data_IF_904859925485
#
_entry.id   IF_904859925485
#
_cell.length_a   1.000
_cell.length_b   1.000
_cell.length_c   1.000
_cell.angle_alpha   90.00
_cell.angle_beta   90.00
_cell.angle_gamma   90.00
#
_symmetry.space_group_name_H-M   'P 1'
#
loop_
_entity.id
_entity.type
_entity.pdbx_description
1 polymer ?
#
# COMPACT_ATOMS: atom_id res chain seq x y z
N UNK A 1 1.31 -18.02 -8.97
CA UNK A 1 0.33 -18.40 -7.44
C UNK A 1 0.41 -19.93 -7.01
N UNK A 2 0.49 -20.47 -7.77
CA UNK A 2 0.49 -22.04 -7.06
C UNK A 2 1.15 -22.32 -5.80
N UNK A 3 2.43 -22.64 -6.98
CA UNK A 3 3.52 -22.39 -5.85
C UNK A 3 3.80 -21.40 -4.84
N UNK A 4 3.19 -20.59 -5.17
CA UNK A 4 3.46 -19.73 -3.66
C UNK A 4 2.06 -20.00 -2.67
N UNK A 5 1.17 -20.76 -3.06
CA UNK A 5 0.37 -21.54 -2.15
C UNK A 5 0.65 -22.91 -1.92
N UNK A 6 1.37 -23.75 -1.94
CA UNK A 6 1.43 -24.86 -1.86
C UNK A 6 2.61 -24.71 -1.12
N UNK A 7 3.66 -23.91 -0.88
CA UNK A 7 4.85 -23.55 0.03
C UNK A 7 4.36 -22.84 1.18
N UNK A 8 3.74 -21.69 0.96
CA UNK A 8 3.02 -21.28 2.57
C UNK A 8 2.09 -22.16 3.19
N UNK A 9 1.08 -23.04 2.56
CA UNK A 9 0.31 -23.60 3.14
C UNK A 9 0.62 -25.47 3.65
N UNK A 10 2.08 -25.35 3.14
CA UNK A 10 2.56 -26.92 3.20
C UNK A 10 1.80 -27.88 2.72
N UNK A 11 0.72 -27.97 1.60
CA UNK A 11 0.01 -28.69 1.26
C UNK A 11 -0.49 -28.76 -0.02
N UNK A 12 -0.74 -30.07 -0.73
CA UNK A 12 -1.06 -29.77 -2.62
C UNK A 12 -2.20 -28.59 -2.29
N UNK A 13 -1.90 -28.07 -3.66
CA UNK A 13 -3.00 -27.03 -4.47
C UNK A 13 -3.26 -27.65 -5.55
N UNK A 14 -4.26 -28.23 -5.86
CA UNK A 14 -4.97 -28.53 -7.56
C UNK A 14 -5.61 -26.97 -7.78
N UNK A 15 -4.95 -26.15 -9.02
CA UNK A 15 -5.59 -24.66 -9.63
C UNK A 15 -5.48 -25.04 -10.94
N UNK A 16 -6.90 -25.38 -11.25
CA UNK A 16 -6.83 -25.26 -12.79
C UNK A 16 -7.73 -23.73 -13.12
N UNK A 17 -7.41 -23.34 -14.85
CA UNK A 17 -8.31 -22.44 -15.05
C UNK A 17 -9.50 -22.38 -15.78
N UNK A 18 -11.02 -21.94 -15.03
CA UNK A 18 -11.93 -22.50 -15.75
C UNK A 18 -12.80 -21.49 -16.44
N UNK A 19 -12.08 -22.41 -17.64
CA UNK A 19 -12.88 -21.30 -18.88
C UNK A 19 -14.37 -21.83 -19.03
N UNK A 20 -15.01 -22.49 -18.64
CA UNK A 20 -16.15 -22.95 -18.32
C UNK A 20 -17.32 -22.05 -17.97
N UNK A 21 -16.63 -21.14 -16.27
CA UNK A 21 -16.98 -20.39 -15.92
C UNK A 21 -17.75 -19.12 -16.87
N UNK A 22 -16.53 -18.85 -17.93
CA UNK A 22 -16.20 -17.54 -18.37
C UNK A 22 -17.96 -17.41 -19.22
N UNK A 23 -18.20 -18.91 -19.30
CA UNK A 23 -19.97 -19.05 -19.83
C UNK A 23 -20.95 -18.27 -19.44
N UNK A 24 -20.85 -18.59 -18.06
CA UNK A 24 -22.15 -18.07 -17.06
C UNK A 24 -21.99 -16.64 -16.73
N UNK A 25 -20.67 -16.39 -16.66
CA UNK A 25 -20.62 -14.78 -15.89
C UNK A 25 -20.77 -13.73 -17.62
N UNK A 26 -21.26 -12.28 -16.94
CA UNK A 26 -21.08 -11.21 -17.90
C UNK A 26 -19.36 -11.56 -18.37
N UNK A 27 -19.65 -11.25 -19.72
CA UNK A 27 -18.72 -10.96 -20.79
C UNK A 27 -17.47 -9.84 -20.49
N UNK A 28 -17.93 -8.80 -19.32
CA UNK A 28 -16.84 -8.08 -18.54
C UNK A 28 -15.93 -8.66 -17.44
N UNK A 29 -16.19 -9.74 -17.11
CA UNK A 29 -15.30 -10.56 -16.49
C UNK A 29 -13.91 -10.92 -17.16
N UNK A 30 -14.57 -11.77 -17.79
CA UNK A 30 -13.39 -12.35 -19.11
C UNK A 30 -12.09 -11.36 -19.71
N UNK A 31 -12.93 -10.04 -19.78
CA UNK A 31 -12.06 -9.61 -20.05
C UNK A 31 -10.41 -8.63 -18.92
N UNK A 32 -11.57 -9.22 -17.90
CA UNK A 32 -11.07 -8.53 -16.20
C UNK A 32 -10.03 -8.98 -15.54
N UNK A 33 -10.77 -10.30 -15.48
CA UNK A 33 -10.03 -11.20 -14.66
C UNK A 33 -9.38 -12.75 -15.30
N UNK A 34 -8.48 -13.39 -14.63
CA UNK A 34 -8.42 -15.05 -15.25
C UNK A 34 -8.96 -15.45 -13.72
N UNK A 35 -9.85 -16.46 -13.88
CA UNK A 35 -10.84 -17.47 -13.08
C UNK A 35 -10.62 -18.72 -12.93
N UNK A 36 -9.80 -18.98 -11.50
CA UNK A 36 -9.39 -20.40 -11.75
C UNK A 36 -10.30 -21.65 -10.36
N UNK A 37 -10.42 -22.41 -10.88
CA UNK A 37 -11.00 -23.09 -9.32
C UNK A 37 -10.04 -23.58 -8.88
N UNK A 38 -9.91 -24.06 -7.67
CA UNK A 38 -8.69 -24.13 -6.53
C UNK A 38 -9.10 -25.25 -5.66
N UNK A 39 -8.54 -26.51 -5.60
CA UNK A 39 -8.98 -27.19 -4.60
C UNK A 39 -7.86 -27.36 -3.46
N UNK A 40 -7.83 -27.27 -2.29
CA UNK A 40 -6.71 -27.63 -0.92
C UNK A 40 -7.35 -28.31 0.19
N UNK A 41 -6.69 -29.35 0.48
CA UNK A 41 -7.64 -30.35 1.38
C UNK A 41 -8.72 -31.20 1.27
N UNK A 42 -8.89 -30.98 -0.22
CA UNK A 42 -10.44 -31.38 -0.20
C UNK A 42 -11.89 -30.82 -0.19
N UNK A 43 -11.31 -29.17 0.18
CA UNK A 43 -12.57 -27.81 0.06
C UNK A 43 -11.98 -27.19 -0.96
N UNK A 44 -12.95 -26.92 -2.23
CA UNK A 44 -13.02 -26.47 -3.36
C UNK A 44 -13.60 -25.13 -3.08
N UNK A 45 -12.35 -23.99 -4.02
CA UNK A 45 -13.00 -22.80 -4.14
C UNK A 45 -12.25 -22.28 -4.97
N UNK A 46 -12.83 -20.73 -5.43
CA UNK A 46 -12.84 -19.83 -6.59
C UNK A 46 -11.54 -18.88 -6.57
N UNK A 47 -11.07 -18.72 -7.18
CA UNK A 47 -9.88 -17.97 -7.44
C UNK A 47 -10.53 -16.83 -8.53
N UNK A 48 -10.54 -15.54 -8.30
CA UNK A 48 -10.29 -14.21 -9.40
C UNK A 48 -8.62 -13.54 -9.38
N UNK A 49 -7.76 -13.50 -10.32
CA UNK A 49 -6.87 -12.89 -10.71
C UNK A 49 -6.92 -11.58 -11.72
N UNK A 50 -7.18 -10.24 -11.51
CA UNK A 50 -7.38 -9.12 -12.17
C UNK A 50 -6.22 -8.88 -12.97
N UNK A 51 -6.05 -9.10 -14.26
CA UNK A 51 -5.59 -8.68 -15.51
C UNK A 51 -4.99 -7.31 -15.24
N UNK A 52 -5.41 -6.09 -14.83
CA UNK A 52 -5.17 -5.24 -14.63
C UNK A 52 -5.41 -4.60 -13.28
N UNK A 53 -4.64 -3.14 -12.93
CA UNK A 53 -5.33 -3.03 -12.15
C UNK A 53 -6.36 -2.19 -11.47
N UNK A 54 -7.27 -3.17 -11.11
CA UNK A 54 -8.96 -2.68 -10.14
C UNK A 54 -8.79 -2.19 -8.57
N UNK A 55 -9.88 -1.10 -8.53
CA UNK A 55 -10.21 -0.34 -7.78
C UNK A 55 -10.85 -1.42 -6.51
N UNK A 56 -10.58 -1.13 -5.55
CA UNK A 56 -11.26 -2.20 -4.07
C UNK A 56 -13.05 -2.51 -3.74
N UNK A 57 -13.71 -1.46 -4.72
CA UNK A 57 -15.45 -1.05 -4.86
C UNK A 57 -15.46 -2.13 -5.69
N UNK A 58 -14.79 -2.39 -7.07
CA UNK A 58 -15.26 -3.16 -8.32
C UNK A 58 -14.39 -4.69 -7.99
N UNK A 59 -13.45 -4.98 -7.53
CA UNK A 59 -13.07 -6.29 -6.48
C UNK A 59 -14.40 -6.92 -5.78
N UNK A 60 -14.69 -6.46 -4.83
CA UNK A 60 -15.98 -6.76 -4.02
C UNK A 60 -17.03 -7.00 -4.78
N UNK A 61 -17.36 -6.25 -5.94
CA UNK A 61 -18.67 -6.83 -6.29
C UNK A 61 -18.28 -7.82 -7.31
N UNK A 62 -17.33 -7.85 -8.14
CA UNK A 62 -17.32 -9.21 -8.93
C UNK A 62 -16.51 -10.50 -7.98
N UNK A 63 -16.03 -10.04 -7.33
CA UNK A 63 -15.63 -11.43 -6.39
C UNK A 63 -17.23 -11.80 -5.49
N UNK A 64 -17.94 -11.13 -5.34
CA UNK A 64 -19.29 -11.51 -4.70
C UNK A 64 -20.34 -12.50 -5.76
N UNK A 65 -19.91 -11.70 -7.08
CA UNK A 65 -20.13 -12.18 -8.20
C UNK A 65 -20.14 -13.36 -8.30
N UNK A 66 -19.08 -13.88 -8.38
CA UNK A 66 -18.23 -15.00 -8.72
C UNK A 66 -18.95 -16.52 -7.44
N UNK A 67 -19.19 -15.59 -6.55
CA UNK A 67 -19.38 -16.36 -5.12
C UNK A 67 -21.01 -17.17 -5.50
N UNK A 68 -22.25 -15.85 -5.94
CA UNK A 68 -23.44 -16.11 -5.95
C UNK A 68 -23.57 -16.91 -6.98
N UNK A 69 -23.20 -16.88 -8.18
CA UNK A 69 -22.92 -17.76 -9.26
C UNK A 69 -22.79 -19.26 -8.95
N UNK A 70 -21.41 -19.13 -8.60
CA UNK A 70 -20.87 -20.83 -8.63
C UNK A 70 -21.23 -21.26 -7.25
N UNK A 71 -21.93 -20.77 -5.65
CA UNK A 71 -21.94 -21.53 -4.62
C UNK A 71 -20.56 -21.62 -4.15
N UNK A 72 -19.64 -21.14 -4.26
CA UNK A 72 -18.08 -21.64 -3.76
C UNK A 72 -17.71 -20.45 -3.09
N UNK A 73 -17.14 -20.06 -2.25
CA UNK A 73 -16.01 -18.88 -1.92
C UNK A 73 -15.43 -18.54 -2.90
N UNK A 74 -14.90 -17.47 -2.97
CA UNK A 74 -14.31 -16.66 -3.61
C UNK A 74 -12.80 -15.81 -3.06
N UNK A 75 -11.60 -16.43 -3.29
CA UNK A 75 -11.09 -15.39 -3.41
C UNK A 75 -9.91 -14.41 -4.00
N UNK A 76 -9.23 -13.37 -4.19
CA UNK A 76 -8.55 -12.32 -4.67
C UNK A 76 -7.26 -12.70 -4.75
N UNK A 77 -6.84 -13.02 -6.05
CA UNK A 77 -5.50 -13.48 -6.41
C UNK A 77 -4.79 -11.83 -6.79
N UNK A 78 -3.75 -11.29 -6.08
CA UNK A 78 -3.22 -10.05 -6.70
C UNK A 78 -1.56 -10.29 -6.35
N UNK A 79 -0.88 -9.92 -7.83
CA UNK A 79 0.32 -9.45 -7.55
C UNK A 79 0.96 -8.84 -6.80
N UNK A 80 0.29 -7.97 -6.76
CA UNK A 80 1.53 -6.47 -5.71
C UNK A 80 -0.82 -6.14 -5.24
N UNK A 81 -0.54 -4.93 -4.34
CA UNK A 81 -1.97 -4.37 -3.93
C UNK A 81 -1.10 -2.96 -2.81
N UNK A 82 -2.07 -2.20 -2.61
CA UNK A 82 -2.21 -1.31 -1.59
C UNK A 82 -1.87 -1.55 -0.19
N UNK A 83 -1.32 -0.89 0.76
CA UNK A 83 -1.54 -1.12 2.05
C UNK A 83 -3.06 -0.70 2.32
N UNK A 84 -3.68 0.29 1.96
CA UNK A 84 -5.22 0.50 2.30
C UNK A 84 -6.00 0.04 1.74
N UNK A 85 -5.82 -0.91 0.72
CA UNK A 85 -6.69 -2.17 0.05
C UNK A 85 -6.80 -3.48 0.89
N UNK A 86 -5.39 -3.72 1.40
CA UNK A 86 -5.05 -4.89 1.86
C UNK A 86 -5.53 -4.75 3.44
N UNK A 87 -5.78 -3.40 4.32
CA UNK A 87 -5.99 -3.54 5.44
C UNK A 87 -7.99 -3.55 5.44
N UNK A 88 -8.40 -3.24 4.48
CA UNK A 88 -9.21 -2.88 4.34
C UNK A 88 -10.35 -4.46 3.70
N UNK A 89 -9.68 -4.90 2.60
CA UNK A 89 -9.78 -6.49 2.45
C UNK A 89 -9.69 -7.45 3.86
N UNK A 90 -8.88 -7.32 4.54
CA UNK A 90 -8.97 -8.13 6.20
C UNK A 90 -10.02 -7.32 6.92
N UNK A 91 -9.87 -6.21 7.15
CA UNK A 91 -11.12 -5.82 8.33
C UNK A 91 -12.45 -6.18 7.85
N UNK A 92 -12.59 -6.43 6.46
CA UNK A 92 -14.24 -7.18 5.63
C UNK A 92 -14.58 -8.66 5.58
N UNK A 93 -12.62 -8.78 6.09
CA UNK A 93 -12.97 -10.40 5.81
C UNK A 93 -12.94 -11.14 4.36
N UNK A 94 -12.21 -10.09 3.93
CA UNK A 94 -12.44 -10.59 2.28
C UNK A 94 -11.06 -11.81 1.55
N UNK A 95 -11.39 -12.92 1.80
CA UNK A 95 -10.07 -13.76 1.14
C UNK A 95 -9.57 -12.99 0.08
N UNK A 96 -8.12 -13.10 0.59
CA UNK A 96 -6.63 -12.54 -1.05
C UNK A 96 -5.82 -13.43 -0.66
N UNK A 97 -5.20 -13.37 -1.49
CA UNK A 97 -3.78 -13.91 -1.72
C UNK A 97 -2.79 -12.95 -2.82
N UNK A 98 -1.71 -12.51 -1.95
CA UNK A 98 -0.61 -11.75 -2.78
C UNK A 98 0.59 -12.45 -2.55
N UNK A 99 0.82 -12.71 -3.75
CA UNK A 99 1.85 -13.78 -4.51
C UNK A 99 3.21 -13.01 -3.73
N UNK A 100 3.64 -14.06 -3.33
CA UNK A 100 5.27 -14.33 -2.81
C UNK A 100 5.02 -12.95 -0.95
N UNK A 101 4.37 -12.21 -0.83
CA UNK A 101 3.96 -11.50 0.54
C UNK A 101 2.78 -12.29 1.68
N UNK A 102 1.47 -12.30 1.28
CA UNK A 102 0.88 -13.10 2.07
C UNK A 102 -0.68 -13.88 1.92
N UNK A 103 -1.27 -14.76 2.38
CA UNK A 103 -2.20 -15.55 2.17
C UNK A 103 -3.08 -15.35 3.52
N UNK A 104 -4.45 -14.40 3.35
CA UNK A 104 -5.25 -14.72 3.95
C UNK A 104 -6.79 -15.48 3.61
N UNK A 105 -7.19 -16.62 3.71
CA UNK A 105 -8.03 -17.01 3.28
C UNK A 105 -9.15 -17.94 4.58
N UNK A 106 -10.29 -16.97 5.36
CA UNK A 106 -10.51 -17.07 6.61
C UNK A 106 -11.94 -18.35 6.63
N UNK A 107 -12.38 -18.61 5.22
CA UNK A 107 -13.37 -19.66 4.80
C UNK A 107 -12.38 -20.99 5.02
N UNK A 108 -11.32 -21.35 5.39
CA UNK A 108 -10.99 -22.72 5.21
C UNK A 108 -9.92 -21.87 6.66
N UNK A 109 -10.01 -20.80 7.77
CA UNK A 109 -9.13 -21.57 8.66
C UNK A 109 -7.58 -20.98 8.48
N UNK A 110 -7.30 -19.97 7.49
CA UNK A 110 -5.67 -19.75 7.47
C UNK A 110 -5.39 -18.29 7.41
N UNK A 111 -5.37 -17.89 7.93
CA UNK A 111 -4.11 -15.97 8.09
C UNK A 111 -2.71 -16.41 8.26
N UNK A 112 -2.09 -16.69 6.94
CA UNK A 112 -0.25 -16.93 7.51
C UNK A 112 0.41 -16.06 7.05
N UNK A 113 0.94 -14.92 6.95
CA UNK A 113 1.75 -13.98 6.78
C UNK A 113 3.43 -14.44 6.70
N UNK A 114 3.65 -14.34 5.63
CA UNK A 114 5.36 -14.16 5.98
C UNK A 114 5.56 -12.98 6.80
N UNK A 115 6.14 -13.62 8.26
CA UNK A 115 6.69 -12.40 9.01
C UNK A 115 7.86 -11.28 8.35
N UNK A 116 7.91 -10.21 8.58
CA UNK A 116 8.57 -9.37 7.88
C UNK A 116 8.12 -8.30 7.00
N UNK A 117 6.64 -8.05 7.32
CA UNK A 117 6.07 -6.69 6.40
C UNK A 117 5.91 -6.02 7.61
N UNK A 118 7.00 -4.71 7.69
CA UNK A 118 6.74 -3.84 8.77
C UNK A 118 5.21 -3.12 8.92
N UNK A 119 4.87 -3.16 9.50
CA UNK A 119 3.72 -2.77 10.02
C UNK A 119 4.15 -1.40 10.00
N UNK A 120 3.38 -0.69 9.27
CA UNK A 120 3.47 1.03 8.58
C UNK A 120 2.32 1.35 9.68
N UNK A 121 2.48 2.52 10.35
CA UNK A 121 1.70 2.95 10.84
C UNK A 121 0.77 4.03 9.80
N UNK A 122 -1.05 4.05 9.88
CA UNK A 122 -1.70 4.72 8.66
C UNK A 122 -1.10 6.19 9.36
N UNK A 123 -0.93 6.89 7.68
CA UNK A 123 -0.55 8.35 7.72
C UNK A 123 -1.39 8.84 5.99
N UNK A 124 -2.19 9.81 7.09
CA UNK A 124 -3.05 10.84 5.88
C UNK A 124 -2.37 12.33 5.51
N UNK A 125 -1.47 12.64 6.57
CA UNK A 125 -0.16 13.94 6.42
C UNK A 125 0.71 13.38 6.81
N UNK A 126 2.08 13.77 6.39
CA UNK A 126 3.31 13.77 6.24
C UNK A 126 3.54 14.57 7.62
N UNK A 127 4.19 14.38 8.89
CA UNK A 127 4.95 14.51 9.63
C UNK A 127 5.59 15.84 9.07
N UNK A 128 5.61 16.93 10.36
CA UNK A 128 6.91 18.24 9.89
C UNK A 128 7.80 17.68 9.56
N UNK A 129 8.42 16.88 9.94
CA UNK A 129 10.09 16.09 10.14
C UNK A 129 10.08 15.21 8.78
N UNK A 130 8.98 14.43 8.12
CA UNK A 130 8.87 14.39 7.03
C UNK A 130 8.62 15.61 5.83
N UNK A 131 7.90 16.30 5.89
CA UNK A 131 7.79 17.55 5.56
C UNK A 131 9.27 18.33 5.01
N UNK A 132 10.00 18.37 6.00
CA UNK A 132 11.77 19.28 6.08
C UNK A 132 11.98 18.30 5.35
N UNK A 133 12.58 17.13 5.51
CA UNK A 133 12.82 15.84 4.58
C UNK A 133 12.90 16.35 3.12
N UNK A 134 11.55 16.01 2.84
CA UNK A 134 11.13 15.74 1.64
C UNK A 134 11.81 17.26 0.37
N UNK A 135 11.19 18.54 1.56
CA UNK A 135 11.78 19.66 0.94
C UNK A 135 13.57 19.99 0.61
N UNK A 136 14.50 19.81 1.98
CA UNK A 136 15.55 19.21 1.69
C UNK A 136 15.84 18.26 0.36
N UNK A 137 15.35 17.03 0.40
CA UNK A 137 15.59 16.46 -0.41
C UNK A 137 15.41 16.79 -1.83
N UNK A 138 14.69 17.49 -2.45
CA UNK A 138 14.27 18.39 -3.71
C UNK A 138 14.91 19.71 -3.62
N UNK A 139 15.29 20.19 -2.28
CA UNK A 139 16.31 21.26 -3.05
C UNK A 139 17.81 21.14 -2.63
N UNK A 140 18.26 19.63 -2.17
CA UNK A 140 19.64 19.50 -2.48
C UNK A 140 19.74 18.54 -3.78
N UNK A 141 18.90 17.89 -4.47
CA UNK A 141 18.52 16.64 -5.25
C UNK A 141 19.03 15.35 -4.99
N UNK A 142 18.28 14.77 -3.70
CA UNK A 142 19.16 13.84 -3.08
C UNK A 142 18.86 12.69 -4.59
N UNK A 143 20.10 11.74 -3.95
CA UNK A 143 20.19 10.49 -5.46
C UNK A 143 20.51 9.72 -4.30
N UNK A 144 20.05 8.44 -4.37
CA UNK A 144 20.65 7.20 -3.84
C UNK A 144 20.87 7.48 -2.35
N UNK A 145 19.87 8.50 -1.67
CA UNK A 145 20.47 8.75 0.05
C UNK A 145 19.48 7.78 0.66
N UNK A 146 20.54 6.83 1.47
CA UNK A 146 19.95 6.38 2.60
C UNK A 146 19.29 6.60 3.76
N UNK A 147 18.40 6.09 4.88
CA UNK A 147 18.00 6.56 5.86
C UNK A 147 19.07 7.15 6.38
N UNK A 148 20.46 6.55 6.58
CA UNK A 148 21.28 7.11 7.62
C UNK A 148 22.01 8.09 7.18
N UNK A 149 22.09 8.44 5.83
CA UNK A 149 22.56 9.85 5.41
C UNK A 149 21.55 10.94 5.35
N UNK A 150 20.24 10.45 5.65
CA UNK A 150 19.19 11.47 5.18
C UNK A 150 18.96 12.16 6.82
N UNK A 151 19.26 11.51 7.90
CA UNK A 151 19.21 11.64 9.87
C UNK A 151 20.66 12.53 9.71
N UNK A 152 21.78 12.31 9.24
CA UNK A 152 23.02 13.15 9.43
C UNK A 152 22.28 14.67 8.43
N UNK A 153 21.49 14.76 7.48
CA UNK A 153 21.80 15.47 6.67
C UNK A 153 20.44 16.79 7.39
N UNK A 154 19.80 15.84 8.17
CA UNK A 154 18.34 16.68 8.17
C UNK A 154 18.57 16.90 9.97
N UNK A 155 19.71 16.26 10.42
CA UNK A 155 20.28 16.37 11.76
C UNK A 155 19.36 15.98 13.11
N UNK A 156 18.84 14.44 12.58
CA UNK A 156 17.89 13.93 13.71
C UNK A 156 18.56 12.32 14.24
N UNK A 157 17.90 11.50 14.74
CA UNK A 157 18.37 10.17 15.29
C UNK A 157 17.84 9.29 13.91
N UNK A 158 18.71 8.26 13.76
CA UNK A 158 18.35 7.35 12.31
C UNK A 158 16.72 6.72 12.21
N UNK A 159 16.31 6.33 13.98
CA UNK A 159 14.86 6.47 14.12
C UNK A 159 14.04 7.03 13.87
N UNK A 160 14.25 8.51 13.83
CA UNK A 160 13.39 9.19 13.58
C UNK A 160 13.35 9.71 12.09
N UNK A 161 14.65 9.58 11.20
CA UNK A 161 14.42 9.05 9.62
C UNK A 161 13.69 8.13 9.12
N UNK A 162 14.04 6.81 9.64
CA UNK A 162 13.38 5.55 9.13
C UNK A 162 11.59 5.68 9.56
N UNK A 163 11.40 6.52 10.63
CA UNK A 163 9.96 6.95 10.43
C UNK A 163 9.80 7.93 9.10
N UNK A 164 10.38 8.95 9.51
CA UNK A 164 9.68 9.26 7.78
C UNK A 164 10.35 9.01 6.31
N UNK A 165 10.94 7.67 6.10
CA UNK A 165 10.80 6.91 4.99
C UNK A 165 9.46 5.75 5.16
N UNK A 166 9.27 5.58 6.23
CA UNK A 166 7.89 4.59 6.90
C UNK A 166 6.54 5.40 6.41
N UNK A 167 6.59 7.16 6.45
CA UNK A 167 5.30 7.90 5.97
C UNK A 167 5.49 7.94 4.83
N UNK A 168 6.64 7.81 3.83
CA UNK A 168 6.69 7.88 2.62
C UNK A 168 6.55 6.41 1.36
N UNK A 169 7.07 5.54 2.54
CA UNK A 169 6.54 4.33 1.96
C UNK A 169 5.06 3.85 2.20
N UNK A 170 4.22 4.29 3.24
CA UNK A 170 2.91 4.20 3.56
C UNK A 170 2.24 4.86 2.29
N UNK A 171 2.34 6.14 1.68
CA UNK A 171 1.81 7.18 1.58
C UNK A 171 2.13 7.02 -0.23
N UNK A 172 2.99 5.97 -0.77
CA UNK A 172 4.01 5.37 -1.87
C UNK A 172 3.81 6.70 -2.80
N UNK A 173 5.16 7.35 -2.10
CA UNK A 173 5.77 8.95 -3.40
C UNK A 173 6.83 8.40 -3.12
N UNK A 174 6.73 8.29 -5.08
CA UNK A 174 7.36 8.12 -6.13
C UNK A 174 9.09 8.51 -5.69
N UNK A 175 9.39 9.03 -4.68
CA UNK A 175 11.13 9.44 -4.50
C UNK A 175 11.32 8.47 -4.04
N UNK A 176 10.55 7.34 -3.01
CA UNK A 176 11.53 6.15 -1.99
C UNK A 176 11.85 5.32 -3.10
N UNK A 177 13.05 4.33 -3.20
CA UNK A 177 13.33 3.16 -3.41
C UNK A 177 13.87 2.33 -3.11
N UNK A 178 14.60 1.52 -3.50
CA UNK A 178 15.36 0.31 -2.84
C UNK A 178 17.09 0.11 -4.34
N UNK A 179 18.20 0.33 -3.14
CA UNK A 179 19.19 0.16 -3.54
C UNK A 179 19.95 -1.14 -2.61
N UNK A 180 19.40 -2.26 -3.76
CA UNK A 180 19.97 -3.76 -3.22
C UNK A 180 19.05 -3.86 -1.73
N UNK A 181 19.58 -4.08 -0.52
CA UNK A 181 18.39 -4.06 0.58
C UNK A 181 17.77 -2.76 1.47
N UNK A 182 18.84 -1.43 0.58
CA UNK A 182 18.62 -0.61 1.41
C UNK A 182 17.66 0.56 0.80
N UNK A 183 16.75 0.89 1.58
CA UNK A 183 15.52 2.07 1.00
C UNK A 183 16.91 3.28 0.85
N UNK A 184 15.76 3.83 -0.11
CA UNK A 184 16.53 5.71 -0.54
C UNK A 184 16.12 6.41 -1.02
N UNK A 185 16.78 7.48 -1.12
CA UNK A 185 15.93 8.84 -1.64
C UNK A 185 16.23 8.95 -2.75
N UNK A 186 15.49 9.24 -3.78
CA UNK A 186 15.62 9.48 -5.21
C UNK A 186 15.03 10.49 -5.68
N UNK A 187 15.49 12.35 -6.20
CA UNK A 187 14.52 13.32 -6.89
C UNK A 187 14.93 12.94 -7.79
N UNK A 188 13.66 12.91 -8.76
CA UNK A 188 13.79 12.93 -10.35
C UNK A 188 14.62 14.29 -11.13
N UNK A 189 14.76 14.49 -12.00
CA UNK A 189 15.06 15.68 -12.61
C UNK A 189 13.32 16.66 -12.89
N UNK A 190 12.92 15.40 -13.10
CA UNK A 190 11.25 16.78 -12.94
C UNK A 190 10.84 16.66 -11.94
N UNK A 191 11.11 18.03 -11.16
CA UNK A 191 10.58 18.72 -9.84
C UNK A 191 8.79 18.56 -9.66
N UNK A 192 9.01 19.15 -10.82
CA UNK A 192 7.26 19.76 -11.16
C UNK A 192 6.22 18.72 -10.59
N UNK A 193 6.56 17.19 -10.90
CA UNK A 193 5.98 16.19 -10.90
C UNK A 193 5.79 15.05 -9.43
N UNK A 194 7.20 15.75 -8.75
CA UNK A 194 7.10 15.19 -7.25
C UNK A 194 6.18 16.42 -6.77
N UNK A 195 6.33 17.68 -6.93
CA UNK A 195 5.61 18.13 -6.04
C UNK A 195 4.09 18.31 -6.06
N UNK A 196 3.51 17.66 -7.07
CA UNK A 196 2.17 17.25 -7.90
C UNK A 196 1.74 16.46 -7.09
N UNK A 197 2.32 15.08 -6.79
CA UNK A 197 2.18 14.37 -5.70
C UNK A 197 2.14 14.33 -4.18
N UNK A 198 3.01 15.34 -4.06
CA UNK A 198 3.04 15.62 -2.58
C UNK A 198 2.32 17.10 -1.51
N UNK A 199 1.88 17.76 -2.62
CA UNK A 199 1.38 19.01 -2.09
C UNK A 199 -0.26 18.66 -1.26
N UNK A 200 -0.88 17.47 -1.80
CA UNK A 200 -1.89 17.20 -0.86
C UNK A 200 -1.84 16.57 0.35
N UNK A 201 -0.18 15.80 0.58
CA UNK A 201 0.12 15.39 1.80
C UNK A 201 0.82 16.51 3.12
N UNK A 202 1.26 17.35 2.38
CA UNK A 202 1.99 18.62 3.13
C UNK A 202 1.12 18.71 4.12
N UNK A 203 1.85 19.24 5.35
CA UNK A 203 1.16 19.77 6.56
C UNK A 203 1.11 22.10 6.33
N UNK A 204 0.23 22.28 6.57
CA UNK A 204 0.29 24.23 6.79
C UNK A 204 1.12 24.14 7.76
N UNK A 205 2.35 24.42 7.69
CA UNK A 205 3.76 25.26 8.92
C UNK A 205 3.21 25.56 9.71
N UNK A 206 2.06 26.58 9.93
CA UNK A 206 1.78 27.51 10.67
C UNK A 206 0.20 26.71 11.23
N UNK A 207 0.72 26.73 12.79
CA UNK A 207 0.15 25.90 13.34
C UNK A 207 -0.96 26.84 13.99
N UNK A 208 -0.63 27.90 14.50
CA UNK A 208 -1.64 29.22 15.22
C UNK A 208 -1.37 30.23 14.82
N UNK A 209 -2.56 31.23 14.50
CA UNK A 209 -2.39 32.71 14.48
C UNK A 209 -2.66 33.55 15.11
N UNK A 210 -2.01 34.64 15.83
CA UNK A 210 -2.25 35.15 16.75
C UNK A 210 -3.01 36.65 16.10
N UNK A 211 -3.87 37.41 16.23
CA UNK A 211 -4.09 38.85 15.96
C UNK A 211 -4.13 39.66 16.67
N UNK A 212 -3.16 40.73 16.57
CA UNK A 212 -3.42 41.87 17.72
C UNK A 212 -4.48 42.93 17.59
N UNK A 213 -5.23 43.69 19.06
CA UNK A 213 -5.61 44.39 18.15
C UNK A 213 -5.35 45.64 18.27
N UNK A 214 -6.03 46.18 17.05
CA UNK A 214 -5.44 47.75 16.74
C UNK A 214 -4.88 48.27 17.99
N UNK A 215 -5.80 48.14 19.26
CA UNK A 215 -5.28 49.25 20.24
C UNK A 215 -4.74 48.33 21.09
N UNK A 216 -4.49 47.80 21.27
CA UNK A 216 -2.72 46.81 21.89
C UNK A 216 -1.87 48.01 22.11
N UNK A 217 -1.78 49.08 23.48
CA UNK A 217 -0.99 49.57 23.93
C UNK A 217 0.47 48.42 24.12
N UNK A 218 1.19 48.27 23.62
CA UNK A 218 2.16 47.60 23.85
C UNK A 218 3.19 48.70 24.64
N UNK A 219 3.38 48.69 25.82
CA UNK A 219 4.72 49.55 26.13
C UNK A 219 5.86 49.27 25.05
N UNK A 220 6.52 50.32 24.04
CA UNK A 220 8.07 50.52 23.84
C UNK A 220 8.86 50.34 25.29
N UNK A 221 9.58 49.01 24.91
CA UNK A 221 10.96 49.31 25.96
C UNK A 221 11.65 50.36 24.85
N UNK A 222 12.04 51.59 25.54
CA UNK A 222 12.96 52.66 24.48
C UNK A 222 14.40 52.00 25.40
N UNK A 223 14.88 51.34 24.06
CA UNK A 223 16.61 51.27 24.01
C UNK A 223 17.54 52.47 24.57
#
# INVERSE_FOLDING_TARGET
>A
MKEFLEKTLRQNVIMTENKEVYKKLPLAYCGRYDIFTVETNGVLWMAIHPKDNVGLVMLRRDRAGVEKMTGLNCAIFLDRTTFYIKEKMMEEGIPFVIEGKQVFLPFIGYLLSKENERELAPVYLISFLTQKMLLMAIYERWNEVKVSDAAKRIGVSTKSASRCFDELEYLNIDVLGMKGKSRVINIPNDRKQVWQQIENVLRNPVIRRFVLREDMKLEKKRH
#
